data_IF_723402208939
#
_entry.id   IF_723402208939
#
_cell.length_a   1.000
_cell.length_b   1.000
_cell.length_c   1.000
_cell.angle_alpha   90.00
_cell.angle_beta   90.00
_cell.angle_gamma   90.00
#
_symmetry.space_group_name_H-M   'P 1'
#
loop_
_entity.id
_entity.type
_entity.pdbx_description
1 polymer ?
#
# COMPACT_ATOMS: atom_id res chain seq x y z
N UNK A 1 10.37 2.11 -12.13
CA UNK A 1 9.61 3.33 -12.29
C UNK A 1 8.46 3.69 -12.98
N UNK A 2 9.48 3.87 -14.03
CA UNK A 2 8.60 4.11 -16.01
C UNK A 2 7.67 3.21 -15.43
N UNK A 3 8.07 1.82 -15.60
CA UNK A 3 6.76 1.15 -16.53
C UNK A 3 5.62 0.50 -15.09
N UNK A 4 5.67 1.47 -13.74
CA UNK A 4 4.71 1.41 -12.42
C UNK A 4 4.11 2.08 -12.69
N UNK A 5 4.60 3.54 -13.02
CA UNK A 5 3.95 5.11 -13.34
C UNK A 5 3.15 4.45 -14.71
N UNK A 6 3.63 4.02 -15.71
CA UNK A 6 3.06 3.62 -16.69
C UNK A 6 1.64 2.80 -16.81
N UNK A 7 1.92 2.01 -16.04
CA UNK A 7 0.71 1.02 -15.58
C UNK A 7 -0.50 1.25 -14.75
N UNK A 8 0.29 2.29 -13.62
CA UNK A 8 -1.33 2.66 -13.24
C UNK A 8 -1.87 3.47 -14.12
N UNK A 9 -1.40 4.26 -14.80
CA UNK A 9 -1.81 5.69 -15.69
C UNK A 9 -2.73 4.29 -16.91
N UNK A 10 -2.43 3.46 -17.04
CA UNK A 10 -2.95 2.28 -18.22
C UNK A 10 -4.45 1.69 -17.73
N UNK A 11 -3.77 0.84 -16.27
CA UNK A 11 -5.35 0.61 -15.41
C UNK A 11 -6.04 1.53 -15.19
N UNK A 12 -5.66 3.27 -14.71
CA UNK A 12 -6.77 3.70 -14.45
C UNK A 12 -7.60 4.67 -15.68
N UNK A 13 -7.02 3.98 -16.84
CA UNK A 13 -7.37 4.28 -18.27
C UNK A 13 -8.64 3.82 -18.55
N UNK A 14 -7.73 2.26 -18.25
CA UNK A 14 -9.15 0.98 -18.89
C UNK A 14 -10.31 1.21 -17.53
N UNK A 15 -10.11 1.39 -16.40
CA UNK A 15 -11.14 1.58 -15.71
C UNK A 15 -12.10 2.27 -16.07
N UNK A 16 -11.82 3.65 -16.53
CA UNK A 16 -12.64 5.02 -16.94
C UNK A 16 -13.50 4.31 -18.18
N UNK A 17 -12.59 3.86 -18.87
CA UNK A 17 -13.29 3.65 -20.66
C UNK A 17 -14.36 2.36 -20.37
N UNK A 18 -13.96 1.55 -19.31
CA UNK A 18 -14.82 0.17 -19.32
C UNK A 18 -16.51 0.95 -18.15
N UNK A 19 -16.50 1.98 -17.64
CA UNK A 19 -16.93 2.16 -16.57
C UNK A 19 -16.98 1.60 -15.42
N UNK A 20 -15.68 0.86 -14.85
CA UNK A 20 -15.22 -0.21 -13.89
C UNK A 20 -15.01 0.61 -12.86
N UNK A 21 -14.66 0.53 -11.56
CA UNK A 21 -14.11 0.98 -10.56
C UNK A 21 -13.00 0.77 -10.78
N UNK A 22 -11.78 1.86 -10.76
CA UNK A 22 -10.87 1.47 -10.53
C UNK A 22 -10.31 1.24 -9.38
N UNK A 23 -10.97 0.86 -8.15
CA UNK A 23 -10.28 0.10 -7.07
C UNK A 23 -10.26 -1.23 -6.79
N UNK A 24 -11.44 -1.70 -7.78
CA UNK A 24 -11.43 -2.92 -8.06
C UNK A 24 -10.40 -3.28 -8.61
N UNK A 25 -9.29 -2.69 -9.89
CA UNK A 25 -8.72 -3.31 -10.76
C UNK A 25 -7.43 -3.22 -10.01
N UNK A 26 -7.26 -2.03 -8.95
CA UNK A 26 -5.81 -1.95 -8.18
C UNK A 26 -6.02 -2.90 -7.36
N UNK A 27 -7.23 -3.69 -6.57
CA UNK A 27 -7.20 -4.86 -5.78
C UNK A 27 -6.69 -5.79 -6.55
N UNK A 28 -7.56 -6.15 -7.73
CA UNK A 28 -6.92 -7.15 -8.21
C UNK A 28 -4.82 -7.06 -7.86
N UNK A 29 -4.43 -6.11 -9.11
CA UNK A 29 -2.98 -5.62 -8.76
C UNK A 29 -2.24 -6.52 -7.23
N UNK A 30 -3.12 -6.12 -6.27
CA UNK A 30 -2.46 -5.92 -4.72
C UNK A 30 -2.77 -7.42 -4.40
N UNK A 31 -3.45 -8.22 -4.86
CA UNK A 31 -4.23 -9.69 -4.76
C UNK A 31 -2.50 -10.42 -5.49
N UNK A 32 -2.30 -10.21 -6.59
CA UNK A 32 -1.29 -10.33 -7.17
C UNK A 32 0.29 -10.52 -6.65
N UNK A 33 0.20 -9.27 -6.09
CA UNK A 33 1.80 -8.91 -5.60
C UNK A 33 1.73 -9.54 -4.19
N UNK A 34 0.69 -9.73 -3.37
CA UNK A 34 0.43 -10.61 -2.18
C UNK A 34 0.96 -12.16 -2.86
N UNK A 35 0.18 -12.56 -3.66
CA UNK A 35 0.78 -14.27 -4.08
C UNK A 35 1.98 -14.33 -4.45
N UNK A 36 2.39 -13.60 -5.45
CA UNK A 36 3.99 -13.90 -5.71
C UNK A 36 5.02 -13.14 -4.98
N UNK A 37 4.86 -12.22 -3.87
CA UNK A 37 6.24 -12.36 -3.04
C UNK A 37 5.83 -13.25 -2.57
N UNK A 38 4.74 -13.74 -1.60
CA UNK A 38 4.95 -14.77 -0.36
C UNK A 38 5.54 -16.55 -1.31
N UNK A 39 5.51 -16.06 -2.26
CA UNK A 39 5.63 -17.78 -3.32
C UNK A 39 6.27 -17.74 -3.63
N UNK A 40 7.52 -16.42 -4.04
CA UNK A 40 8.70 -17.06 -4.73
C UNK A 40 10.27 -16.35 -4.12
N UNK A 41 9.41 -14.97 -3.42
CA UNK A 41 10.69 -14.64 -2.59
C UNK A 41 11.69 -13.84 -3.45
N UNK A 42 11.49 -13.19 -4.13
CA UNK A 42 11.89 -11.78 -5.47
C UNK A 42 11.32 -11.01 -4.61
N UNK A 43 11.08 -10.90 -3.37
CA UNK A 43 10.52 -9.11 -2.79
C UNK A 43 12.00 -8.13 -2.61
N UNK A 44 12.71 -7.70 -3.96
CA UNK A 44 13.90 -6.78 -3.58
C UNK A 44 13.48 -5.66 -3.85
N UNK A 45 14.08 -4.75 -3.11
CA UNK A 45 14.48 -3.45 -3.64
C UNK A 45 14.03 -2.65 -4.89
N UNK A 46 13.13 -1.94 -5.73
CA UNK A 46 12.75 -1.62 -6.56
C UNK A 46 14.18 -0.67 -7.22
N UNK A 47 14.66 -0.32 -6.10
CA UNK A 47 16.49 0.83 -6.90
C UNK A 47 17.23 -0.43 -7.12
N UNK A 48 16.77 -1.60 -6.95
CA UNK A 48 17.92 -2.44 -7.92
C UNK A 48 18.05 -2.76 -8.81
N UNK A 49 19.47 -2.48 -9.53
CA UNK A 49 19.11 -2.53 -10.84
C UNK A 49 19.17 -3.66 -11.93
N UNK A 50 18.29 -3.51 -12.53
CA UNK A 50 17.63 -5.02 -13.41
C UNK A 50 18.77 -5.78 -13.96
N UNK A 51 19.61 -5.17 -14.32
CA UNK A 51 21.15 -6.28 -14.63
C UNK A 51 21.69 -7.27 -13.68
N UNK A 52 20.76 -6.88 -12.46
CA UNK A 52 21.19 -7.74 -11.46
C UNK A 52 20.32 -8.65 -11.42
N UNK A 53 19.46 -8.59 -12.00
CA UNK A 53 17.84 -9.66 -11.84
C UNK A 53 17.98 -10.98 -12.49
N UNK A 54 16.93 -11.84 -12.54
CA UNK A 54 16.86 -12.54 -13.55
C UNK A 54 15.47 -12.71 -14.29
N UNK A 55 15.33 -12.89 -15.00
CA UNK A 55 14.13 -12.49 -15.97
C UNK A 55 12.73 -12.48 -14.77
N UNK A 56 12.57 -13.35 -14.05
CA UNK A 56 11.26 -13.69 -13.22
C UNK A 56 11.22 -12.47 -12.30
N UNK A 57 12.04 -12.31 -11.63
CA UNK A 57 12.91 -11.55 -10.53
C UNK A 57 11.61 -9.85 -11.22
N UNK A 58 12.37 -9.72 -12.29
CA UNK A 58 12.52 -8.26 -13.27
C UNK A 58 11.24 -8.38 -13.70
N UNK A 59 10.64 -8.77 -14.17
CA UNK A 59 8.93 -8.76 -14.25
C UNK A 59 8.10 -8.28 -12.64
N UNK A 60 8.40 -9.20 -12.12
CA UNK A 60 7.62 -8.68 -10.67
C UNK A 60 8.61 -7.34 -10.23
N UNK A 61 9.62 -6.66 -10.15
CA UNK A 61 10.08 -5.66 -9.34
C UNK A 61 9.75 -4.22 -10.47
N UNK A 62 9.76 -4.69 -12.02
CA UNK A 62 9.33 -3.90 -13.08
C UNK A 62 7.69 -3.33 -12.82
N UNK A 63 6.82 -4.24 -12.84
CA UNK A 63 5.49 -4.13 -12.65
C UNK A 63 4.76 -3.96 -11.47
N UNK A 64 4.87 -5.39 -10.86
CA UNK A 64 3.95 -6.04 -10.10
C UNK A 64 4.24 -5.52 -8.62
N UNK A 65 5.05 -5.14 -8.23
CA UNK A 65 5.39 -4.53 -7.13
C UNK A 65 5.39 -2.79 -7.22
N UNK A 66 5.98 -1.85 -8.07
CA UNK A 66 5.71 -1.04 -8.48
C UNK A 66 3.92 -0.31 -8.45
N UNK A 67 3.55 -1.22 -9.10
CA UNK A 67 2.10 -1.10 -9.36
C UNK A 67 1.37 -1.03 -7.97
N UNK A 68 1.77 -2.37 -7.25
CA UNK A 68 0.90 -2.26 -5.55
C UNK A 68 1.25 -1.04 -4.66
N UNK A 69 2.70 -0.84 -4.72
CA UNK A 69 3.13 0.35 -4.02
C UNK A 69 2.35 1.86 -4.39
N UNK A 70 2.77 2.18 -5.58
CA UNK A 70 1.53 3.00 -6.40
C UNK A 70 -0.11 2.95 -5.69
N UNK A 71 -0.10 2.36 -5.96
CA UNK A 71 -1.91 1.75 -5.72
C UNK A 71 -2.32 2.57 -4.34
N UNK A 72 -1.20 2.08 -3.42
CA UNK A 72 -1.55 2.40 -1.89
C UNK A 72 -1.29 3.90 -1.77
N UNK A 73 -0.50 4.32 -2.42
CA UNK A 73 0.17 5.68 -2.25
C UNK A 73 -1.20 6.53 -2.81
N UNK A 74 -1.68 6.19 -4.19
CA UNK A 74 -3.37 7.07 -4.59
C UNK A 74 -4.18 6.67 -3.25
N UNK A 75 -4.63 5.96 -2.80
CA UNK A 75 -5.54 5.42 -1.95
C UNK A 75 -4.90 6.36 -0.69
N UNK A 76 -3.81 6.64 -0.44
CA UNK A 76 -3.67 7.71 1.22
C UNK A 76 -3.55 9.03 0.22
N UNK A 77 -2.74 9.20 -0.98
CA UNK A 77 -3.56 10.44 -1.26
C UNK A 77 -4.67 11.07 -2.05
N UNK A 78 -5.56 10.42 -1.96
CA UNK A 78 -6.74 10.24 -2.87
C UNK A 78 -5.81 10.66 -4.64
N UNK A 79 -6.76 10.15 -5.29
CA UNK A 79 -6.89 10.41 -6.70
C UNK A 79 -6.68 11.32 -7.55
N UNK A 80 -7.36 12.72 -7.37
CA UNK A 80 -7.14 14.06 -7.45
C UNK A 80 -5.67 14.57 -6.87
N UNK A 81 -5.00 14.48 -6.08
CA UNK A 81 -4.04 14.71 -5.48
C UNK A 81 -3.12 13.62 -6.56
N UNK A 82 -3.29 12.80 -6.58
CA UNK A 82 -2.33 11.47 -7.02
C UNK A 82 -1.90 11.84 -8.53
N UNK A 83 -2.87 12.12 -9.06
CA UNK A 83 -2.92 12.40 -10.87
C UNK A 83 -2.55 13.86 -10.95
N UNK A 84 -2.88 14.36 -10.24
CA UNK A 84 -2.34 15.77 -9.95
C UNK A 84 -0.92 16.01 -10.01
N UNK A 85 -0.29 15.15 -9.00
CA UNK A 85 1.52 14.68 -8.67
C UNK A 85 1.55 14.25 -10.43
N UNK A 86 1.27 13.17 -10.76
CA UNK A 86 1.24 12.68 -11.84
C UNK A 86 1.43 13.38 -13.29
N UNK A 87 0.80 14.81 -13.56
CA UNK A 87 0.46 15.65 -14.66
C UNK A 87 1.38 16.53 -14.12
N UNK A 88 1.83 16.60 -12.96
CA UNK A 88 2.94 18.05 -12.77
C UNK A 88 4.42 17.18 -13.06
N UNK A 89 4.29 15.82 -12.92
CA UNK A 89 5.94 15.07 -12.56
C UNK A 89 6.17 15.27 -14.29
N UNK A 90 5.06 14.56 -15.61
CA UNK A 90 5.11 14.90 -16.77
C UNK A 90 5.94 16.13 -17.16
N UNK A 91 4.61 17.18 -16.73
CA UNK A 91 5.13 18.38 -17.06
C UNK A 91 6.16 19.03 -16.76
N UNK A 92 7.33 18.72 -15.29
CA UNK A 92 8.25 19.15 -15.49
C UNK A 92 9.36 18.32 -16.00
N UNK A 93 9.02 17.33 -16.92
CA UNK A 93 10.45 16.13 -17.24
C UNK A 93 9.98 16.03 -18.61
N UNK A 94 9.06 16.91 -19.41
CA UNK A 94 9.26 16.60 -20.27
C UNK A 94 9.88 16.99 -21.17
N UNK A 95 10.56 16.01 -22.39
CA UNK A 95 11.26 16.02 -23.26
C UNK A 95 12.80 15.51 -22.20
N UNK A 96 12.93 15.31 -21.08
CA UNK A 96 14.18 14.65 -20.36
C UNK A 96 14.42 13.60 -19.96
N UNK A 97 15.28 12.94 -18.80
CA UNK A 97 15.53 11.91 -18.09
C UNK A 97 15.27 12.11 -17.18
N UNK A 98 14.39 11.71 -16.60
CA UNK A 98 13.66 11.74 -15.02
C UNK A 98 14.44 10.40 -14.50
N UNK A 99 15.30 10.63 -13.26
CA UNK A 99 15.75 9.59 -12.30
C UNK A 99 14.44 9.68 -11.00
N UNK A 100 14.61 8.10 -10.60
CA UNK A 100 13.45 7.74 -9.25
C UNK A 100 12.84 9.10 -8.39
N UNK A 101 14.12 9.85 -7.91
CA UNK A 101 14.35 10.87 -6.59
C UNK A 101 13.38 12.27 -7.83
N UNK A 102 13.27 12.11 -9.18
CA UNK A 102 12.80 13.35 -9.52
C UNK A 102 10.97 12.99 -9.53
N UNK A 103 10.66 11.64 -9.73
CA UNK A 103 9.26 11.45 -9.45
C UNK A 103 8.81 11.45 -7.73
N UNK A 104 9.52 11.13 -7.39
CA UNK A 104 9.50 11.53 -5.46
C UNK A 104 9.57 12.75 -4.98
N UNK A 105 10.57 14.10 -5.26
CA UNK A 105 10.11 14.91 -5.18
C UNK A 105 9.09 15.60 -5.58
N UNK A 106 8.83 15.35 -7.21
CA UNK A 106 7.06 16.00 -7.32
C UNK A 106 6.04 15.65 -6.97
N UNK A 107 6.64 14.24 -6.27
CA UNK A 107 5.13 13.70 -5.53
C UNK A 107 5.32 14.42 -3.80
N UNK A 108 6.45 14.74 -3.24
CA UNK A 108 6.53 15.17 -2.38
C UNK A 108 5.62 16.71 -2.34
N UNK A 109 6.13 17.26 -3.51
CA UNK A 109 5.85 18.85 -3.89
C UNK A 109 4.45 18.48 -3.77
N UNK A 110 3.74 18.07 -4.64
CA UNK A 110 2.26 17.97 -4.71
C UNK A 110 1.63 17.55 -3.75
N UNK A 111 2.30 16.76 -2.88
CA UNK A 111 1.44 16.06 -2.06
C UNK A 111 1.52 17.31 -0.69
N UNK A 112 2.16 17.90 -0.57
CA UNK A 112 2.65 19.05 1.00
C UNK A 112 3.40 18.34 1.81
N UNK A 113 3.72 17.37 1.68
CA UNK A 113 4.16 16.57 2.65
C UNK A 113 5.56 15.98 2.51
N UNK A 114 6.61 15.41 3.21
CA UNK A 114 7.78 14.79 2.68
C UNK A 114 6.78 12.85 3.20
N UNK A 115 6.81 12.43 1.75
CA UNK A 115 6.31 10.96 1.40
C UNK A 115 7.21 9.58 1.89
N UNK A 116 8.63 10.58 2.31
CA UNK A 116 10.06 9.42 3.02
C UNK A 116 9.52 8.63 3.16
N UNK A 117 8.51 8.22 4.02
CA UNK A 117 8.44 7.51 5.32
C UNK A 117 7.82 6.18 4.32
N UNK A 118 7.22 6.71 3.40
CA UNK A 118 6.53 5.54 2.25
C UNK A 118 7.76 5.05 0.73
N UNK A 119 8.49 6.39 0.23
CA UNK A 119 9.36 5.78 -0.21
C UNK A 119 10.86 4.90 0.03
N UNK A 120 10.95 4.74 1.01
CA UNK A 120 12.23 4.24 1.43
C UNK A 120 11.87 3.01 2.15
N UNK A 121 10.70 2.58 2.78
CA UNK A 121 10.48 1.03 2.47
C UNK A 121 10.02 0.26 1.37
N UNK A 122 9.34 1.07 0.61
CA UNK A 122 8.47 0.38 -0.87
C UNK A 122 9.79 0.89 -1.99
N UNK A 123 10.72 1.32 -1.89
CA UNK A 123 11.79 1.67 -2.97
C UNK A 123 13.04 1.28 -2.77
N UNK A 124 13.41 1.53 -1.29
CA UNK A 124 15.20 1.17 -0.80
C UNK A 124 15.36 -0.04 0.08
N UNK A 125 14.17 -0.61 0.43
CA UNK A 125 14.73 -1.25 1.84
C UNK A 125 13.87 -3.07 1.53
N UNK A 126 14.81 -3.90 1.88
CA UNK A 126 14.31 -5.02 1.92
C UNK A 126 12.54 -5.49 3.37
N UNK A 127 12.15 -5.89 1.94
CA UNK A 127 10.46 -5.92 3.58
C UNK A 127 9.75 -7.12 2.58
N UNK A 128 8.77 -6.63 3.06
CA UNK A 128 7.26 -7.28 2.66
C UNK A 128 5.71 -6.79 3.59
N UNK A 129 4.86 -7.07 2.53
CA UNK A 129 3.52 -6.53 2.98
C UNK A 129 2.89 -7.94 4.20
N UNK A 130 3.03 -7.27 5.35
CA UNK A 130 3.16 -8.59 6.30
C UNK A 130 2.34 -7.81 7.26
N UNK A 131 1.51 -8.25 8.19
CA UNK A 131 0.76 -7.27 9.70
C UNK A 131 -0.03 -8.88 10.19
N UNK A 132 0.50 -8.78 11.14
CA UNK A 132 -0.46 -9.70 12.33
C UNK A 132 -1.29 -9.01 13.22
N UNK A 133 -2.00 -9.74 13.92
CA UNK A 133 -2.72 -9.48 15.44
C UNK A 133 -1.71 -9.75 16.48
N UNK A 134 -1.31 -8.62 17.35
CA UNK A 134 -0.76 -9.24 18.16
C UNK A 134 -1.04 -9.18 19.79
N UNK A 135 -0.74 -8.67 20.69
CA UNK A 135 -1.82 -8.48 21.80
C UNK A 135 -2.78 -7.84 22.10
N UNK A 136 -3.80 -8.55 23.08
CA UNK A 136 -5.16 -7.79 22.93
C UNK A 136 -5.55 -7.41 24.44
N UNK A 137 -5.79 -6.43 24.82
CA UNK A 137 -6.39 -5.89 26.01
C UNK A 137 -7.24 -5.47 26.59
N UNK A 138 -8.20 -6.38 27.17
CA UNK A 138 -9.48 -5.72 27.06
C UNK A 138 -10.22 -4.53 28.28
N UNK A 139 -10.46 -3.53 28.43
CA UNK A 139 -10.77 -2.72 29.08
C UNK A 139 -12.27 -2.81 29.64
N UNK A 140 -12.58 -1.83 30.56
CA UNK A 140 -14.65 -1.63 31.31
C UNK A 140 -15.45 -2.03 29.48
N UNK A 141 -15.08 -1.13 28.69
CA UNK A 141 -15.60 -0.33 27.89
C UNK A 141 -15.15 -0.84 25.95
N UNK A 142 -14.07 -1.35 26.18
CA UNK A 142 -13.53 -1.45 24.99
C UNK A 142 -12.37 -2.50 24.98
N UNK A 143 -11.79 -2.96 24.13
CA UNK A 143 -10.89 -3.67 23.60
C UNK A 143 -9.92 -3.13 22.92
N UNK A 144 -8.69 -3.19 23.12
CA UNK A 144 -7.46 -2.56 22.29
C UNK A 144 -6.69 -3.71 21.52
N UNK A 145 -6.65 -3.73 20.59
CA UNK A 145 -6.07 -4.65 19.90
C UNK A 145 -5.17 -4.18 18.65
N UNK A 146 -3.75 -4.79 19.42
CA UNK A 146 -2.20 -4.20 19.07
C UNK A 146 -2.55 -5.28 17.22
N UNK A 147 -1.99 -4.17 16.37
CA UNK A 147 -1.46 -4.59 15.16
C UNK A 147 -0.27 -4.40 14.55
N UNK A 148 0.93 -5.58 14.93
CA UNK A 148 2.28 -5.05 14.56
C UNK A 148 2.77 -5.63 13.26
N UNK A 149 3.51 -4.30 12.37
CA UNK A 149 4.07 -4.78 11.18
C UNK A 149 5.26 -5.52 10.93
N UNK A 150 5.27 -6.79 10.90
CA UNK A 150 6.34 -7.73 10.49
C UNK A 150 7.50 -7.50 9.47
N UNK A 151 6.86 -7.15 7.94
CA UNK A 151 7.54 -6.99 7.42
C UNK A 151 8.11 -5.47 6.65
N UNK A 152 7.58 -4.67 7.40
CA UNK A 152 7.99 -3.14 7.40
C UNK A 152 7.29 -2.31 6.34
N UNK A 153 6.57 -3.04 5.66
CA UNK A 153 6.18 -1.83 4.37
C UNK A 153 4.81 -1.16 5.17
N UNK A 154 4.95 0.11 5.20
CA UNK A 154 3.52 1.08 5.23
C UNK A 154 2.23 0.10 4.52
N UNK A 155 1.27 -0.24 4.81
CA UNK A 155 0.29 -0.65 3.96
C UNK A 155 -0.55 -0.29 5.16
N UNK A 156 -1.95 -0.28 4.51
CA UNK A 156 -3.38 -0.25 5.21
C UNK A 156 -3.87 -1.15 5.97
N UNK A 157 -4.11 -1.23 7.18
CA UNK A 157 -5.54 -2.32 8.19
C UNK A 157 -6.29 -2.41 7.91
N UNK A 158 -6.79 -3.42 7.55
CA UNK A 158 -8.33 -3.53 7.24
C UNK A 158 -8.78 -4.77 8.93
N UNK A 159 -9.12 -4.70 9.40
CA UNK A 159 -9.91 -4.88 10.76
C UNK A 159 -11.71 -5.68 10.78
N UNK A 160 -12.01 -6.65 10.45
CA UNK A 160 -12.94 -7.40 10.67
C UNK A 160 -13.62 -8.03 12.29
N UNK A 161 -14.26 -7.34 13.06
CA UNK A 161 -14.89 -7.40 13.96
C UNK A 161 -15.62 -8.02 14.54
N UNK A 162 -16.19 -9.53 14.58
CA UNK A 162 -17.23 -10.14 14.89
C UNK A 162 -17.70 -9.99 16.53
N UNK A 163 -18.90 -9.47 16.72
CA UNK A 163 -19.25 -9.51 18.14
C UNK A 163 -20.52 -10.55 18.29
N UNK A 164 -20.63 -11.21 19.64
CA UNK A 164 -20.90 -12.29 20.05
C UNK A 164 -22.93 -11.95 20.24
N UNK A 165 -23.73 -10.84 20.17
CA UNK A 165 -24.69 -10.56 19.62
C UNK A 165 -24.39 -10.79 18.01
N UNK A 166 -23.66 -11.55 17.24
CA UNK A 166 -23.74 -11.38 15.27
C UNK A 166 -23.67 -10.60 14.94
N UNK A 167 -23.76 -9.23 15.24
CA UNK A 167 -23.21 -7.96 14.54
C UNK A 167 -21.90 -7.87 14.25
N UNK A 168 -21.53 -7.01 13.21
CA UNK A 168 -20.23 -6.90 12.64
C UNK A 168 -19.43 -5.34 12.19
N UNK A 169 -18.15 -5.02 13.01
CA UNK A 169 -17.65 -4.00 12.69
C UNK A 169 -16.40 -3.87 11.76
N UNK A 170 -16.35 -3.20 10.48
CA UNK A 170 -14.79 -3.30 10.14
C UNK A 170 -14.72 -1.65 10.13
N UNK A 171 -12.98 -1.76 10.55
CA UNK A 171 -12.13 -1.09 10.55
C UNK A 171 -10.95 -0.79 9.47
N UNK A 172 -11.19 0.21 8.78
CA UNK A 172 -10.12 0.87 7.82
C UNK A 172 -9.18 1.95 8.33
N UNK A 173 -8.39 1.74 8.21
CA UNK A 173 -6.43 2.86 8.81
C UNK A 173 -5.90 2.80 7.46
N UNK A 174 -6.00 3.71 7.39
CA UNK A 174 -5.09 4.20 6.09
C UNK A 174 -3.28 3.85 6.78
N UNK A 175 -2.44 3.58 5.58
CA UNK A 175 -1.15 3.43 5.97
C UNK A 175 -0.24 4.52 6.44
N UNK A 176 -1.04 5.71 6.26
CA UNK A 176 -0.23 6.33 7.24
C UNK A 176 0.22 6.30 8.70
N UNK A 177 -0.69 4.95 9.53
CA UNK A 177 -0.41 5.02 10.33
C UNK A 177 1.12 4.40 11.05
N UNK A 178 1.79 4.08 10.05
CA UNK A 178 3.06 3.98 10.09
C UNK A 178 4.22 4.75 9.79
N UNK A 179 3.93 6.19 9.63
CA UNK A 179 4.24 7.58 9.21
C UNK A 179 5.60 7.37 10.31
N UNK A 180 5.32 6.82 11.55
CA UNK A 180 6.51 7.48 12.80
C UNK A 180 7.58 6.30 12.61
N UNK A 181 7.39 5.41 11.97
CA UNK A 181 8.33 4.41 12.25
C UNK A 181 7.98 3.47 12.89
N UNK A 182 7.14 3.80 13.81
CA UNK A 182 6.71 2.63 15.06
C UNK A 182 6.00 1.32 13.96
N UNK A 183 6.52 0.18 14.83
CA UNK A 183 6.05 -1.37 14.12
C UNK A 183 5.12 -1.82 14.86
N UNK A 184 4.20 -1.02 15.55
CA UNK A 184 3.04 -1.32 16.42
C UNK A 184 2.01 -0.09 16.46
N UNK A 185 1.06 -0.58 15.56
CA UNK A 185 -0.76 0.11 16.17
C UNK A 185 -1.10 -0.26 16.88
N UNK A 186 -1.84 0.44 17.41
CA UNK A 186 -2.79 0.01 18.26
C UNK A 186 -4.69 0.63 17.86
N UNK A 187 -5.63 -0.66 17.77
CA UNK A 187 -6.90 -0.01 17.17
C UNK A 187 -8.01 -0.32 19.08
N UNK A 188 -8.58 0.97 18.87
CA UNK A 188 -9.26 0.44 20.02
C UNK A 188 -10.69 0.36 19.27
N UNK A 189 -11.43 -1.09 20.01
CA UNK A 189 -12.59 -1.53 19.21
C UNK A 189 -13.72 -1.18 20.68
N UNK A 190 -14.98 -0.30 20.29
CA UNK A 190 -16.00 -0.26 21.18
C UNK A 190 -16.08 -1.79 22.01
N UNK A 191 -17.06 -2.03 23.34
CA UNK A 191 -16.94 -3.08 24.10
C UNK A 191 -15.88 -4.18 24.46
N UNK A 192 -16.06 -4.93 24.60
CA UNK A 192 -15.62 -6.14 25.35
C UNK A 192 -16.39 -7.61 24.82
N UNK A 193 -17.30 -7.82 24.21
CA UNK A 193 -18.55 -9.46 23.76
C UNK A 193 -17.72 -9.38 21.92
N UNK A 194 -16.35 -9.62 21.83
CA UNK A 194 -16.03 -9.87 21.08
C UNK A 194 -15.98 -11.52 20.87
N UNK A 195 -16.32 -11.83 20.06
CA UNK A 195 -16.60 -12.88 19.62
C UNK A 195 -15.07 -13.40 18.72
N UNK A 196 -14.71 -13.09 17.19
CA UNK A 196 -13.96 -13.06 16.49
C UNK A 196 -13.31 -11.79 16.05
N UNK A 197 -11.85 -11.39 15.79
CA UNK A 197 -11.25 -10.24 14.97
C UNK A 197 -10.35 -10.78 13.60
N UNK A 198 -10.56 -10.50 12.67
CA UNK A 198 -9.86 -11.21 11.56
C UNK A 198 -9.26 -9.34 10.70
N UNK A 199 -7.81 -9.84 10.46
CA UNK A 199 -7.02 -9.04 10.20
C UNK A 199 -7.09 -9.69 8.57
N UNK A 200 -7.25 -8.61 7.57
CA UNK A 200 -7.16 -8.68 6.22
C UNK A 200 -5.63 -8.73 6.37
N UNK A 201 -4.98 -10.26 5.52
CA UNK A 201 -3.47 -9.86 5.61
C UNK A 201 -2.78 -10.82 4.08
N UNK A 202 -3.82 -10.64 3.34
CA UNK A 202 -3.67 -11.52 2.12
C UNK A 202 -2.98 -10.88 0.78
N UNK A 203 -3.21 -8.65 1.28
CA UNK A 203 -3.09 -7.94 0.00
C UNK A 203 -3.43 -6.77 1.36
N UNK A 204 -2.27 -6.19 0.57
CA UNK A 204 -3.18 -4.25 0.98
C UNK A 204 -4.00 -4.11 0.30
N UNK A 205 -5.39 -3.91 0.80
CA UNK A 205 -6.23 -3.04 0.21
C UNK A 205 -5.87 -1.29 -0.14
N UNK A 206 -6.91 -1.05 -0.93
CA UNK A 206 -7.44 0.12 -1.42
C UNK A 206 -8.54 0.52 -1.39
N UNK A 207 -9.24 1.73 -0.99
CA UNK A 207 -10.75 1.81 -0.42
C UNK A 207 -11.07 3.18 -0.99
N UNK A 208 -10.41 3.95 -2.54
CA UNK A 208 -11.07 4.64 -2.81
C UNK A 208 -12.40 4.68 -3.31
#
# INVERSE_FOLDING_TARGET
MDEGLASIIGISALAYVSGVDESQILKMANQKYAGQAASLAIDIPLMSGTHHLGDFTSGFTTYVRPIAALSLLLDYMGAEKFYRAVREFADRWEGKHPIPYDMFHTFNFVAGEDLGWFWKPWFFELGYADTGIGDTKKLENRTIVEVVNHGGFPVPIDLTVKYNDGTEEKFHEKMDVWKSGDKIHLIEIPGTAIREVKLVTNAPQVSL
#
